data_IF_135818933520
#
_entry.id   IF_135818933520
#
_cell.length_a   1.000
_cell.length_b   1.000
_cell.length_c   1.000
_cell.angle_alpha   90.00
_cell.angle_beta   90.00
_cell.angle_gamma   90.00
#
_symmetry.space_group_name_H-M   'P 1'
#
loop_
_entity.id
_entity.type
_entity.pdbx_description
1 polymer ?
#
# COMPACT_ATOMS: atom_id res chain seq x y z
N UNK A 1 13.92 -9.45 1.02
CA UNK A 1 14.05 -8.70 1.90
C UNK A 1 13.99 -8.62 3.81
N UNK A 2 14.89 -8.69 4.28
CA UNK A 2 14.31 -8.23 5.47
C UNK A 2 14.32 -7.28 6.33
N UNK A 3 12.90 -7.27 6.55
CA UNK A 3 12.33 -6.26 7.19
C UNK A 3 12.92 -5.92 8.53
N UNK A 4 13.57 -4.77 8.67
CA UNK A 4 13.67 -4.55 10.68
C UNK A 4 12.46 -4.05 10.88
N UNK A 5 12.89 -3.46 12.34
CA UNK A 5 11.79 -2.51 13.12
C UNK A 5 11.53 -1.49 12.52
N UNK A 6 12.78 -0.44 11.85
CA UNK A 6 12.30 0.84 11.17
C UNK A 6 11.37 0.72 9.96
N UNK A 7 11.78 -0.25 8.98
CA UNK A 7 10.67 -0.94 8.06
C UNK A 7 9.67 -1.41 8.12
N UNK A 8 9.23 -2.15 9.01
CA UNK A 8 7.75 -2.00 9.88
C UNK A 8 7.48 -1.23 10.14
N UNK A 9 8.03 -0.47 11.09
CA UNK A 9 7.20 0.99 11.60
C UNK A 9 6.83 2.23 10.00
N UNK A 10 7.67 2.43 9.72
CA UNK A 10 7.24 2.97 7.87
C UNK A 10 6.57 2.23 7.00
N UNK A 11 6.51 1.14 7.02
CA UNK A 11 5.46 0.51 6.36
C UNK A 11 4.04 0.54 6.89
N UNK A 12 3.79 0.38 8.06
CA UNK A 12 3.20 0.59 9.46
C UNK A 12 2.02 2.16 8.66
N UNK A 13 2.87 3.05 9.19
CA UNK A 13 2.47 4.79 9.32
C UNK A 13 2.33 4.74 7.71
N UNK A 14 3.00 4.32 6.68
CA UNK A 14 2.28 4.27 5.12
C UNK A 14 1.21 3.71 5.40
N UNK A 15 0.93 2.36 5.04
CA UNK A 15 -0.05 1.88 5.40
C UNK A 15 -1.58 2.58 6.17
N UNK A 16 -1.57 3.18 7.57
CA UNK A 16 -2.21 3.81 8.19
C UNK A 16 -2.79 5.39 7.82
N UNK A 17 -1.78 5.73 7.02
CA UNK A 17 -2.08 6.88 6.12
C UNK A 17 -3.01 7.06 4.50
N UNK A 18 -2.48 5.98 4.44
CA UNK A 18 -3.61 5.23 2.90
C UNK A 18 -4.98 4.84 3.47
N UNK A 19 -4.94 4.15 4.54
CA UNK A 19 -6.03 3.54 4.97
C UNK A 19 -7.36 4.98 5.47
N UNK A 20 -6.69 5.80 5.86
CA UNK A 20 -7.34 7.10 6.55
C UNK A 20 -7.76 8.24 5.23
N UNK A 21 -6.81 7.89 3.79
CA UNK A 21 -7.17 9.00 3.21
C UNK A 21 -8.12 8.42 2.40
N UNK A 22 -8.30 7.10 2.14
CA UNK A 22 -9.33 6.15 1.39
C UNK A 22 -10.94 6.61 1.90
N UNK A 23 -10.66 6.27 3.63
CA UNK A 23 -11.84 6.77 4.51
C UNK A 23 -12.02 8.56 4.36
N UNK A 24 -11.43 9.17 3.99
CA UNK A 24 -11.38 10.35 3.83
C UNK A 24 -11.88 10.86 2.54
N UNK A 25 -11.66 10.36 1.54
CA UNK A 25 -12.47 10.16 0.50
C UNK A 25 -13.65 9.46 0.30
N UNK A 26 -14.19 8.75 1.03
CA UNK A 26 -15.38 8.51 0.86
C UNK A 26 -15.36 6.86 -0.01
N UNK A 27 -14.41 6.49 -0.07
CA UNK A 27 -13.89 5.20 -1.03
C UNK A 27 -13.69 3.87 -0.26
N UNK A 28 -13.62 3.86 0.93
CA UNK A 28 -13.01 3.00 2.00
C UNK A 28 -13.97 1.97 1.81
N UNK A 29 -15.37 1.32 1.94
CA UNK A 29 -15.88 0.66 1.46
C UNK A 29 -16.65 -0.39 0.53
N UNK A 30 -16.12 1.04 -0.52
CA UNK A 30 -16.44 0.03 -1.90
C UNK A 30 -14.73 -0.59 -1.82
N UNK A 31 -13.65 -0.39 -1.78
CA UNK A 31 -12.40 -1.04 -1.39
C UNK A 31 -12.60 -1.89 -0.83
N UNK A 32 -12.89 -2.66 0.63
CA UNK A 32 -12.97 -3.67 1.21
C UNK A 32 -14.30 -4.66 0.71
N UNK A 33 -14.53 -4.30 -0.12
CA UNK A 33 -15.77 -5.17 -1.22
C UNK A 33 -15.12 -5.95 -2.20
N UNK A 34 -14.18 -4.67 -3.09
CA UNK A 34 -13.02 -5.20 -4.14
C UNK A 34 -11.79 -6.20 -3.45
N UNK A 35 -11.68 -6.59 -1.55
CA UNK A 35 -10.88 -7.30 -0.81
C UNK A 35 -9.55 -6.12 -1.64
N UNK A 36 -9.51 -4.60 -1.14
CA UNK A 36 -8.23 -4.03 -1.87
C UNK A 36 -7.10 -4.42 -1.07
N UNK A 37 -5.91 -4.63 -1.09
CA UNK A 37 -4.89 -4.98 0.18
C UNK A 37 -4.02 -3.74 -0.07
N UNK A 38 -4.22 -2.85 0.93
CA UNK A 38 -3.50 -1.59 0.98
C UNK A 38 -2.49 -1.66 1.35
N UNK A 39 -2.19 -2.95 2.30
CA UNK A 39 -0.48 -3.16 2.46
C UNK A 39 0.14 -3.20 1.66
N UNK A 40 -0.26 -4.01 0.45
CA UNK A 40 0.43 -4.35 -0.30
C UNK A 40 0.92 -2.86 -1.49
N UNK A 41 -0.43 -1.98 -1.46
CA UNK A 41 -0.05 -0.83 -2.20
C UNK A 41 1.08 0.20 -1.21
N UNK A 42 0.88 0.02 -0.07
CA UNK A 42 2.19 0.65 1.31
C UNK A 42 3.45 0.18 0.92
N UNK A 43 3.48 -1.12 0.22
CA UNK A 43 5.09 -1.42 -0.15
C UNK A 43 5.30 -1.47 -1.06
N UNK A 44 4.24 -1.14 -2.55
CA UNK A 44 4.98 -0.48 -3.87
C UNK A 44 5.16 0.45 -3.47
N UNK A 45 4.09 1.70 -3.04
CA UNK A 45 4.71 3.29 -2.75
C UNK A 45 5.68 3.44 -2.30
N UNK A 46 6.37 2.43 -1.07
CA UNK A 46 7.78 2.89 -0.14
C UNK A 46 9.01 2.27 -1.93
N UNK A 47 8.33 1.19 -1.91
CA UNK A 47 9.48 0.95 -2.98
C UNK A 47 9.65 2.10 -4.16
N UNK A 48 8.67 2.65 -4.83
CA UNK A 48 8.61 3.63 -5.86
C UNK A 48 9.40 5.13 -5.10
N UNK A 49 9.02 5.01 -3.82
CA UNK A 49 9.55 6.25 -3.28
C UNK A 49 11.40 6.29 -2.98
N UNK A 50 11.66 4.72 -3.01
CA UNK A 50 13.12 4.35 -3.10
C UNK A 50 13.76 4.23 -4.54
N UNK A 51 12.90 4.81 -5.48
CA UNK A 51 13.33 4.45 -6.69
C UNK A 51 13.59 3.62 -7.53
N UNK A 52 13.07 2.20 -7.14
CA UNK A 52 12.85 0.95 -6.90
C UNK A 52 11.81 1.10 -8.24
N UNK A 53 11.92 0.51 -9.71
CA UNK A 53 10.94 0.34 -10.89
C UNK A 53 9.83 -1.14 -10.07
N UNK A 54 8.49 -0.46 -10.24
CA UNK A 54 7.67 -1.51 -9.62
C UNK A 54 6.78 -1.74 -11.19
N UNK A 55 6.96 -2.95 -11.98
CA UNK A 55 6.42 -3.23 -13.11
C UNK A 55 5.09 -3.22 -12.74
N UNK A 56 4.11 -2.09 -13.33
CA UNK A 56 2.54 -2.68 -13.43
C UNK A 56 2.58 -3.80 -13.62
N UNK A 57 2.22 -5.14 -12.86
CA UNK A 57 1.94 -6.38 -13.42
C UNK A 57 0.11 -5.92 -14.19
N UNK A 58 -0.11 -6.48 -15.56
CA UNK A 58 -1.21 -6.38 -15.71
C UNK A 58 -2.02 -7.38 -15.15
N UNK A 59 -3.32 -7.38 -14.45
CA UNK A 59 -3.81 -8.51 -13.70
C UNK A 59 -3.52 -9.63 -15.16
N UNK A 60 -2.85 -11.03 -14.01
CA UNK A 60 -3.03 -12.43 -14.98
C UNK A 60 -4.78 -12.76 -15.30
N UNK A 61 -4.55 -12.59 -16.74
CA UNK A 61 -5.99 -13.20 -17.32
C UNK A 61 -6.78 -14.88 -16.76
#
# INVERSE_FOLDING_TARGET
MHMNEADTDRLMRVTEAIVRELDRQGVADTLVNLRFDALELAKVAIRAADGVVVPFRKPQP
#
